data_IF_329951564666
#
_entry.id   IF_329951564666
#
_cell.length_a   1.000
_cell.length_b   1.000
_cell.length_c   1.000
_cell.angle_alpha   90.00
_cell.angle_beta   90.00
_cell.angle_gamma   90.00
#
_symmetry.space_group_name_H-M   'P 1'
#
loop_
_entity.id
_entity.type
_entity.pdbx_description
1 polymer ?
#
# COMPACT_ATOMS: atom_id res chain seq x y z
N UNK A 1 22.85 -19.44 2.06
CA UNK A 1 22.97 -18.72 0.67
C UNK A 1 21.66 -18.23 0.34
N UNK A 2 21.76 -16.89 -0.28
CA UNK A 2 21.10 -16.45 -0.83
C UNK A 2 19.34 -16.77 -0.95
N UNK A 3 18.54 -15.96 -0.36
CA UNK A 3 17.23 -15.48 -0.14
C UNK A 3 17.36 -13.73 -1.02
N UNK A 4 18.11 -14.11 -2.29
CA UNK A 4 17.76 -12.43 -2.54
C UNK A 4 16.49 -12.14 -3.42
N UNK A 5 15.94 -10.88 -3.60
CA UNK A 5 15.38 -10.50 -4.53
C UNK A 5 13.77 -11.13 -4.78
N UNK A 6 13.18 -10.09 -3.46
CA UNK A 6 11.83 -9.83 -4.02
C UNK A 6 11.22 -8.44 -3.12
N UNK A 7 11.76 -7.32 -3.19
CA UNK A 7 11.26 -6.11 -2.81
C UNK A 7 10.85 -5.30 -3.86
N UNK A 8 9.47 -5.30 -4.09
CA UNK A 8 8.83 -4.68 -4.96
C UNK A 8 7.39 -4.63 -4.22
N UNK A 9 6.99 -3.42 -3.38
CA UNK A 9 5.82 -2.75 -2.87
C UNK A 9 6.31 -2.78 -1.81
N UNK A 10 7.15 -2.04 -0.87
CA UNK A 10 6.83 -1.73 0.43
C UNK A 10 7.81 -0.35 0.91
N UNK A 11 6.61 0.31 0.30
CA UNK A 11 6.16 2.40 1.15
C UNK A 11 5.06 2.11 1.95
N UNK A 12 5.28 1.10 2.50
CA UNK A 12 4.01 0.93 4.08
C UNK A 12 4.84 0.74 5.21
N UNK A 13 6.02 1.78 5.75
CA UNK A 13 6.02 2.27 6.90
C UNK A 13 6.83 1.23 7.50
N UNK A 14 8.22 0.92 7.46
CA UNK A 14 8.55 0.47 8.58
C UNK A 14 8.49 0.38 10.18
N UNK A 15 7.67 -0.51 11.11
CA UNK A 15 8.03 -0.98 12.33
C UNK A 15 7.38 0.01 13.32
N UNK A 16 6.11 0.15 13.26
CA UNK A 16 5.46 0.41 14.30
C UNK A 16 4.33 -0.29 15.22
N UNK A 17 3.58 -1.15 14.26
CA UNK A 17 2.62 -2.41 14.46
C UNK A 17 3.12 -3.39 14.98
N UNK A 18 4.47 -4.01 14.76
CA UNK A 18 4.63 -5.04 15.27
C UNK A 18 5.07 -5.22 16.74
N UNK A 19 5.42 -3.89 17.43
CA UNK A 19 5.61 -3.84 19.12
C UNK A 19 4.50 -3.63 19.37
N UNK A 20 3.33 -3.30 18.65
CA UNK A 20 1.73 -2.92 19.62
C UNK A 20 1.50 -4.46 20.56
N UNK A 21 1.20 -4.65 21.72
CA UNK A 21 1.13 -5.40 22.96
C UNK A 21 -0.10 -6.54 22.06
N UNK A 22 -1.58 -5.27 21.97
CA UNK A 22 -2.56 -5.85 21.39
C UNK A 22 -2.92 -6.85 20.63
N UNK A 23 -1.45 -6.26 19.63
CA UNK A 23 -1.65 -7.24 18.49
C UNK A 23 -1.08 -8.65 18.48
N UNK A 24 0.03 -8.32 19.56
CA UNK A 24 0.75 -9.66 19.53
C UNK A 24 -0.38 -10.60 20.60
N UNK A 25 -0.87 -9.98 21.02
CA UNK A 25 -1.65 -10.82 21.94
C UNK A 25 -3.27 -11.24 21.51
N UNK A 26 -3.72 -10.98 19.97
CA UNK A 26 -4.29 -11.39 19.15
C UNK A 26 -3.84 -12.70 18.46
N UNK A 27 -2.43 -12.20 18.11
CA UNK A 27 -1.71 -13.64 16.89
C UNK A 27 -2.00 -14.76 17.83
N UNK A 28 -1.21 -14.80 19.26
CA UNK A 28 -1.34 -15.38 20.22
C UNK A 28 -2.44 -16.21 20.26
N UNK A 29 -4.04 -15.50 20.72
CA UNK A 29 -5.07 -16.06 20.88
C UNK A 29 -5.76 -16.75 19.73
N UNK A 30 -5.18 -16.58 18.51
CA UNK A 30 -5.88 -17.19 17.34
C UNK A 30 -5.03 -18.42 17.20
N UNK A 31 -3.78 -18.35 17.57
CA UNK A 31 -2.67 -19.69 17.12
C UNK A 31 -3.36 -20.87 18.22
N UNK A 32 -3.50 -20.40 19.59
CA UNK A 32 -3.69 -21.16 20.53
C UNK A 32 -5.38 -21.65 19.95
N UNK A 33 -6.11 -20.70 20.04
CA UNK A 33 -7.26 -21.01 19.34
C UNK A 33 -7.53 -22.14 17.94
N UNK A 34 -6.49 -22.21 17.19
CA UNK A 34 -6.81 -22.80 16.37
C UNK A 34 -5.86 -24.57 16.70
N UNK A 35 -5.74 -24.81 17.97
CA UNK A 35 -5.38 -26.26 17.83
C UNK A 35 -5.85 -26.62 19.28
N UNK A 36 -7.48 -26.01 19.69
CA UNK A 36 -8.70 -26.70 20.16
C UNK A 36 -9.88 -26.94 18.85
N UNK A 37 -10.38 -28.65 19.39
CA UNK A 37 -11.15 -29.21 18.43
C UNK A 37 -12.27 -28.67 18.43
N UNK A 38 -12.94 -28.26 19.21
CA UNK A 38 -14.27 -26.85 18.45
C UNK A 38 -13.84 -25.63 17.61
N UNK A 39 -12.16 -25.25 17.02
CA UNK A 39 -11.93 -24.95 15.93
C UNK A 39 -11.62 -25.13 14.78
N UNK A 40 -11.17 -26.37 14.78
CA UNK A 40 -11.08 -26.75 13.46
C UNK A 40 -11.26 -26.72 12.21
N UNK A 41 -12.58 -26.34 12.09
CA UNK A 41 -13.14 -26.08 10.83
C UNK A 41 -12.88 -24.61 10.49
N UNK A 42 -12.09 -23.90 11.21
CA UNK A 42 -11.92 -22.38 10.94
C UNK A 42 -10.11 -22.51 10.84
N UNK A 43 -9.38 -21.72 9.90
CA UNK A 43 -7.74 -22.09 10.26
C UNK A 43 -7.24 -20.74 10.39
N UNK A 44 -7.69 -20.62 12.06
CA UNK A 44 -6.98 -19.66 12.17
C UNK A 44 -5.70 -19.63 12.95
N UNK A 45 -4.84 -20.64 13.02
CA UNK A 45 -3.31 -20.48 13.02
C UNK A 45 -3.14 -20.33 11.44
N UNK A 46 -3.63 -20.30 10.83
CA UNK A 46 -2.84 -20.23 9.08
C UNK A 46 -3.34 -18.73 9.03
N UNK A 47 -4.18 -18.02 9.67
CA UNK A 47 -4.68 -16.91 9.39
C UNK A 47 -4.08 -15.73 10.61
N UNK A 48 -3.51 -16.50 11.38
CA UNK A 48 -2.85 -15.64 13.16
C UNK A 48 -2.01 -13.88 12.69
N UNK A 49 -1.25 -14.42 11.60
CA UNK A 49 -0.50 -12.82 11.17
C UNK A 49 -2.04 -11.83 10.24
N UNK A 50 -2.82 -12.39 9.97
CA UNK A 50 -3.91 -11.24 9.95
C UNK A 50 -4.52 -11.24 10.52
N UNK A 51 -4.35 -11.59 12.21
CA UNK A 51 -5.19 -11.43 12.98
C UNK A 51 -6.74 -12.46 12.64
N UNK A 52 -6.10 -13.72 12.35
CA UNK A 52 -7.39 -14.85 12.01
C UNK A 52 -8.30 -14.28 11.14
N UNK A 53 -8.19 -13.60 10.37
CA UNK A 53 -9.18 -13.36 9.24
C UNK A 53 -8.19 -14.16 7.78
N UNK A 54 -8.95 -14.86 6.89
CA UNK A 54 -8.71 -14.98 6.01
C UNK A 54 -8.99 -14.40 4.90
N UNK A 55 -8.70 -13.14 4.51
CA UNK A 55 -9.37 -11.96 3.85
C UNK A 55 -9.38 -10.88 4.42
N UNK A 56 -10.80 -10.00 3.98
CA UNK A 56 -10.45 -8.49 4.83
C UNK A 56 -10.33 -8.41 6.10
N UNK A 57 -9.73 -8.25 6.93
CA UNK A 57 -8.99 -7.96 8.01
C UNK A 57 -10.04 -6.83 9.01
N UNK A 58 -10.43 -5.93 8.13
CA UNK A 58 -11.47 -4.60 7.96
C UNK A 58 -12.61 -5.21 7.12
N UNK A 59 -13.87 -4.70 8.33
CA UNK A 59 -15.10 -4.38 8.07
C UNK A 59 -15.47 -3.30 7.80
N UNK A 60 -15.95 -2.44 6.84
CA UNK A 60 -16.62 -1.30 6.57
C UNK A 60 -17.91 -1.15 6.78
N UNK A 61 -18.25 -0.35 7.63
CA UNK A 61 -19.31 -0.06 8.61
C UNK A 61 -19.99 1.46 7.91
N UNK A 62 -20.90 1.87 6.91
CA UNK A 62 -21.02 3.01 6.91
C UNK A 62 -20.89 4.34 7.10
N UNK A 63 -21.62 3.88 9.21
CA UNK A 63 -21.81 4.57 9.66
C UNK A 63 -20.91 5.18 10.61
N UNK A 64 -20.04 4.41 10.95
CA UNK A 64 -18.57 4.38 11.85
C UNK A 64 -17.38 4.17 11.69
N UNK A 65 -17.30 3.83 9.87
CA UNK A 65 -15.91 3.44 9.46
C UNK A 65 -15.49 4.90 8.64
N UNK A 66 -14.53 5.94 8.71
CA UNK A 66 -13.56 6.44 7.86
C UNK A 66 -13.57 6.14 6.28
N UNK A 67 -13.52 6.34 5.53
CA UNK A 67 -13.50 6.30 3.82
C UNK A 67 -11.48 5.99 4.34
N UNK A 68 -10.80 4.80 3.48
CA UNK A 68 -9.61 4.77 2.71
C UNK A 68 -9.04 5.83 2.21
N UNK A 69 -10.30 6.10 1.24
CA UNK A 69 -10.10 7.21 0.71
C UNK A 69 -10.09 8.67 1.14
N UNK A 70 -10.55 8.66 2.12
CA UNK A 70 -10.30 10.38 3.34
C UNK A 70 -8.55 9.78 4.26
N UNK A 71 -8.37 9.04 4.49
CA UNK A 71 -7.19 8.83 5.50
C UNK A 71 -6.14 8.90 3.90
N UNK A 72 -6.59 8.09 2.72
CA UNK A 72 -5.29 8.79 2.48
C UNK A 72 -4.71 9.84 1.64
N UNK A 73 -5.96 10.73 1.89
CA UNK A 73 -5.93 11.89 1.63
C UNK A 73 -5.64 12.81 2.69
N UNK A 74 -5.68 12.50 3.72
CA UNK A 74 -5.22 12.77 5.16
C UNK A 74 -3.50 12.86 5.43
N UNK A 75 -3.24 11.63 5.23
CA UNK A 75 -1.53 11.25 5.26
C UNK A 75 -0.72 11.96 3.98
N UNK A 76 -1.68 12.31 2.99
CA UNK A 76 -0.69 13.08 2.01
C UNK A 76 -0.39 14.46 2.22
N UNK A 77 -1.69 15.08 2.63
CA UNK A 77 -1.31 16.59 3.46
C UNK A 77 -0.57 16.71 4.32
N UNK A 78 -0.72 15.92 5.20
CA UNK A 78 0.62 15.36 6.45
C UNK A 78 1.89 15.63 5.38
N UNK A 79 1.85 14.71 4.44
CA UNK A 79 3.39 14.34 4.01
C UNK A 79 3.78 16.04 3.19
N UNK A 80 3.03 16.28 2.58
CA UNK A 80 3.14 17.60 2.09
C UNK A 80 3.35 18.65 2.76
N UNK A 81 2.45 18.51 3.92
CA UNK A 81 3.56 19.48 5.10
C UNK A 81 4.42 19.36 5.45
N UNK A 82 4.97 18.05 5.65
CA UNK A 82 6.12 18.10 6.29
C UNK A 82 7.10 18.49 5.16
N UNK A 83 7.20 17.75 4.24
CA UNK A 83 7.93 18.22 2.75
C UNK A 83 8.23 19.93 2.54
N UNK A 84 7.18 20.30 2.88
CA UNK A 84 7.28 22.18 2.79
C UNK A 84 8.36 22.37 3.98
N UNK A 85 7.62 21.94 5.24
CA UNK A 85 8.82 22.69 6.43
C UNK A 85 10.40 22.09 6.04
N UNK A 86 10.45 20.94 5.71
CA UNK A 86 11.60 20.85 5.56
C UNK A 86 12.38 21.53 4.63
N UNK A 87 11.85 21.83 3.38
CA UNK A 87 12.88 23.06 2.00
C UNK A 87 12.37 23.78 2.86
N UNK A 88 11.62 24.43 3.93
CA UNK A 88 11.80 25.63 4.48
C UNK A 88 10.54 26.79 3.72
N UNK A 89 9.84 26.09 2.89
CA UNK A 89 8.83 26.36 2.21
C UNK A 89 7.58 27.41 3.02
N UNK A 90 6.46 28.27 2.68
CA UNK A 90 5.96 28.85 3.89
C UNK A 90 4.58 28.10 3.45
N UNK A 91 3.68 28.58 4.41
CA UNK A 91 2.10 27.36 4.39
C UNK A 91 1.48 28.27 3.55
N UNK A 92 0.88 27.45 2.36
CA UNK A 92 0.18 27.84 1.71
C UNK A 92 -0.94 28.38 2.36
N UNK A 93 -1.64 28.30 3.34
CA UNK A 93 -2.35 29.31 4.45
C UNK A 93 -1.77 30.40 4.64
N UNK A 94 -0.49 30.86 4.32
CA UNK A 94 0.26 32.64 5.31
C UNK A 94 -0.01 33.39 3.89
N UNK A 95 0.42 32.98 2.47
CA UNK A 95 0.61 33.11 1.79
C UNK A 95 -0.07 32.70 0.55
N UNK A 96 -1.79 33.16 0.24
CA UNK A 96 -2.28 32.63 -0.81
C UNK A 96 -2.63 34.22 -1.64
N UNK A 97 -1.33 34.55 -1.87
CA UNK A 97 -1.64 35.30 -2.87
C UNK A 97 -1.73 34.41 -4.42
N UNK A 98 -3.36 33.76 -4.73
CA UNK A 98 -3.50 33.20 -5.69
C UNK A 98 -2.91 33.30 -7.34
N UNK A 99 -1.77 33.02 -7.36
CA UNK A 99 -1.30 32.97 -8.83
C UNK A 99 -1.30 32.21 -9.63
N UNK A 100 -2.32 32.81 -10.47
CA UNK A 100 -3.72 32.37 -11.41
C UNK A 100 -2.64 32.43 -12.42
N UNK A 101 -2.14 31.38 -13.11
CA UNK A 101 -1.56 30.68 -14.01
C UNK A 101 -2.30 30.74 -14.96
N UNK A 102 -2.70 32.12 -15.97
CA UNK A 102 -3.98 32.46 -16.57
C UNK A 102 -3.54 31.93 -17.75
N UNK A 103 -2.13 31.48 -18.35
CA UNK A 103 -1.86 31.16 -19.75
C UNK A 103 -0.81 29.74 -19.56
N UNK A 104 -1.82 28.62 -20.36
CA UNK A 104 -1.22 27.76 -20.61
C UNK A 104 -1.00 27.09 -21.81
N UNK A 105 0.21 27.17 -22.20
CA UNK A 105 0.87 27.00 -23.45
C UNK A 105 1.03 25.19 -23.69
N UNK A 106 1.25 24.58 -24.57
CA UNK A 106 1.06 23.75 -24.95
C UNK A 106 2.55 23.09 -25.13
N UNK A 107 3.54 22.41 -24.09
CA UNK A 107 4.73 22.64 -23.58
C UNK A 107 5.25 21.85 -24.19
N UNK A 108 4.59 20.85 -24.85
CA UNK A 108 4.88 19.62 -26.02
C UNK A 108 4.63 18.22 -25.48
N UNK A 109 4.48 17.52 -26.83
CA UNK A 109 4.14 15.84 -26.12
C UNK A 109 5.24 14.99 -26.67
N UNK A 110 5.55 13.77 -25.32
CA UNK A 110 6.34 12.95 -25.82
C UNK A 110 7.62 12.90 -24.42
N UNK A 111 8.32 11.77 -24.31
CA UNK A 111 9.04 11.67 -23.42
C UNK A 111 10.51 12.65 -23.30
N UNK A 112 10.54 13.10 -22.14
CA UNK A 112 12.00 13.96 -21.84
C UNK A 112 12.70 13.22 -21.95
N UNK A 113 14.14 13.36 -22.06
CA UNK A 113 15.68 12.62 -22.02
C UNK A 113 15.20 11.44 -19.99
N UNK A 114 15.78 10.39 -20.17
CA UNK A 114 15.14 9.39 -19.16
C UNK A 114 14.26 8.76 -19.28
N UNK A 115 13.01 9.80 -19.47
CA UNK A 115 11.49 9.46 -19.72
C UNK A 115 11.40 8.40 -20.13
N UNK A 116 11.82 7.80 -21.43
CA UNK A 116 11.28 6.91 -22.41
C UNK A 116 12.02 5.67 -21.41
N UNK A 117 13.23 6.26 -20.75
CA UNK A 117 13.89 4.28 -20.32
C UNK A 117 12.39 4.20 -19.07
N UNK A 118 11.59 5.19 -18.59
CA UNK A 118 11.07 5.18 -17.32
C UNK A 118 9.91 4.21 -17.80
N UNK A 119 9.17 4.49 -18.72
CA UNK A 119 8.62 4.52 -20.04
C UNK A 119 8.26 2.38 -20.55
N UNK A 120 9.23 2.86 -20.86
CA UNK A 120 10.00 1.20 -21.40
C UNK A 120 9.82 0.30 -19.97
N UNK A 121 10.61 0.99 -19.11
CA UNK A 121 10.79 -0.13 -18.08
C UNK A 121 8.96 -0.67 -17.40
N UNK A 122 8.33 0.23 -17.41
CA UNK A 122 7.03 0.44 -16.93
C UNK A 122 6.04 -0.65 -18.44
N UNK A 123 6.24 -0.46 -19.33
CA UNK A 123 6.01 -1.51 -20.28
C UNK A 123 6.41 -2.81 -19.88
N UNK A 124 7.85 -3.43 -19.77
CA UNK A 124 8.78 -4.66 -19.42
C UNK A 124 7.54 -4.72 -18.36
N UNK A 125 7.65 -4.38 -17.27
CA UNK A 125 6.71 -4.99 -16.13
C UNK A 125 5.63 -5.65 -16.02
N UNK A 126 4.48 -4.56 -17.24
CA UNK A 126 3.38 -4.99 -17.30
C UNK A 126 3.04 -6.35 -17.98
N UNK A 127 4.26 -6.37 -19.22
CA UNK A 127 4.15 -7.30 -19.87
C UNK A 127 4.51 -9.18 -19.08
N UNK A 128 5.57 -8.40 -18.18
CA UNK A 128 6.22 -10.09 -17.44
C UNK A 128 4.71 -10.16 -16.11
N UNK A 129 4.53 -9.35 -15.99
CA UNK A 129 3.20 -9.54 -14.87
C UNK A 129 1.81 -10.16 -15.86
N UNK A 130 1.55 -9.90 -17.19
CA UNK A 130 1.10 -10.96 -17.94
C UNK A 130 1.30 -12.07 -18.29
N UNK A 131 2.41 -12.40 -18.54
CA UNK A 131 3.02 -13.67 -18.73
C UNK A 131 3.02 -14.49 -17.28
N UNK A 132 3.51 -13.64 -16.17
CA UNK A 132 3.00 -14.85 -14.78
C UNK A 132 1.91 -15.30 -14.67
N UNK A 133 0.93 -14.58 -14.90
CA UNK A 133 -0.58 -14.39 -14.42
C UNK A 133 -0.87 -15.41 -15.63
N UNK A 134 -0.66 -15.49 -16.58
CA UNK A 134 -0.91 -16.74 -18.07
C UNK A 134 -0.71 -18.05 -17.43
N UNK A 135 0.67 -17.98 -17.38
CA UNK A 135 1.32 -19.36 -16.88
C UNK A 135 0.48 -19.67 -15.58
N UNK A 136 0.53 -18.98 -14.84
CA UNK A 136 0.21 -19.55 -13.57
C UNK A 136 -1.98 -19.93 -13.55
N UNK A 137 -2.02 -19.33 -14.53
CA UNK A 137 -3.52 -19.62 -14.84
C UNK A 137 -3.46 -21.06 -15.91
N UNK A 138 -2.63 -20.96 -16.31
CA UNK A 138 -2.30 -22.51 -17.37
C UNK A 138 -1.83 -23.74 -16.33
N UNK A 139 -0.67 -23.49 -15.31
CA UNK A 139 -0.66 -24.52 -14.67
C UNK A 139 -1.71 -24.64 -13.42
N UNK A 140 -2.54 -23.93 -13.45
CA UNK A 140 -3.78 -24.31 -12.58
C UNK A 140 -4.67 -25.51 -13.01
N UNK A 141 -4.57 -25.50 -14.24
CA UNK A 141 -5.83 -26.46 -14.86
C UNK A 141 -5.25 -27.42 -15.23
N UNK A 142 -3.67 -27.85 -15.19
CA UNK A 142 -3.16 -29.47 -15.17
C UNK A 142 -2.77 -29.78 -13.88
#
# INVERSE_FOLDING_TARGET
MLWGEALSYSVFTRTRWASDERIRRMIYTCSSLGDLPGYRSVPLRKWAHTLGYGGHFSTKSRRYSVTLGDLRRVRADHRAAEARQALGLPDPAEGAELVMIGQWSYAGGGHRDGEASLAELSRQRLTIARMIRKERESGSLG
#
